data_IF_441689227791
#
_entry.id   IF_441689227791
#
_cell.length_a   1.000
_cell.length_b   1.000
_cell.length_c   1.000
_cell.angle_alpha   90.00
_cell.angle_beta   90.00
_cell.angle_gamma   90.00
#
_symmetry.space_group_name_H-M   'P 1'
#
loop_
_entity.id
_entity.type
_entity.pdbx_description
1 polymer ?
#
# COMPACT_ATOMS: atom_id res chain seq x y z
N UNK A 1 -45.23 3.88 0.76
CA UNK A 1 -44.88 4.17 -0.17
C UNK A 1 -44.74 2.96 -1.05
N UNK A 2 -45.99 3.42 -2.80
CA UNK A 2 -45.64 2.54 -3.84
C UNK A 2 -44.32 2.09 -4.00
N UNK A 3 -43.67 1.44 -4.91
CA UNK A 3 -42.61 1.18 -5.40
C UNK A 3 -42.16 1.47 -6.81
N UNK A 4 -41.27 2.59 -6.89
CA UNK A 4 -41.38 3.49 -8.26
C UNK A 4 -40.49 2.66 -8.72
N UNK A 5 -40.97 3.08 -10.55
CA UNK A 5 -39.95 2.00 -11.40
C UNK A 5 -39.08 3.01 -12.47
N UNK A 6 -37.98 2.90 -12.27
CA UNK A 6 -36.94 3.56 -13.64
C UNK A 6 -35.82 2.72 -14.16
N UNK A 7 -35.79 3.84 -15.16
CA UNK A 7 -35.35 3.22 -16.75
C UNK A 7 -33.83 2.93 -16.36
N UNK A 8 -33.34 1.79 -16.01
CA UNK A 8 -31.92 2.16 -15.37
C UNK A 8 -31.22 0.58 -15.36
N UNK A 9 -30.11 0.18 -15.22
CA UNK A 9 -29.85 -1.47 -14.81
C UNK A 9 -29.19 -1.37 -13.66
N UNK A 10 -29.14 -2.21 -12.71
CA UNK A 10 -28.79 -2.65 -11.47
C UNK A 10 -27.86 -3.32 -11.15
N UNK A 11 -26.75 -3.53 -10.78
CA UNK A 11 -25.84 -4.55 -10.43
C UNK A 11 -24.89 -4.44 -8.99
N UNK A 12 -25.05 -5.75 -8.10
CA UNK A 12 -24.76 -5.91 -6.62
C UNK A 12 -23.44 -6.71 -6.41
N UNK A 13 -22.61 -5.75 -5.35
CA UNK A 13 -21.37 -6.72 -5.10
C UNK A 13 -21.27 -6.45 -3.83
N UNK A 14 -20.99 -7.85 -3.10
CA UNK A 14 -20.62 -7.05 -1.83
C UNK A 14 -22.48 -7.28 -0.61
N UNK A 15 -23.63 -7.46 -1.61
CA UNK A 15 -24.64 -7.35 -1.02
C UNK A 15 -24.94 -6.02 -1.15
N UNK A 16 -24.38 -5.03 -2.02
CA UNK A 16 -24.75 -3.77 -2.17
C UNK A 16 -24.93 -3.36 -3.87
N UNK A 17 -26.28 -2.85 -4.11
CA UNK A 17 -26.34 -2.16 -5.25
C UNK A 17 -25.91 -0.71 -5.84
N UNK A 18 -25.28 -1.13 -7.06
CA UNK A 18 -25.68 -0.10 -8.18
C UNK A 18 -26.41 0.18 -9.06
N UNK A 19 -26.65 1.70 -9.28
CA UNK A 19 -27.62 2.10 -10.30
C UNK A 19 -27.16 2.41 -11.14
N UNK A 20 -27.41 2.23 -12.40
CA UNK A 20 -26.59 2.36 -14.06
C UNK A 20 -27.51 3.28 -14.41
N UNK A 21 -27.75 4.59 -14.37
CA UNK A 21 -28.46 5.32 -14.87
C UNK A 21 -28.30 5.91 -16.47
N UNK A 22 -28.90 6.46 -17.37
CA UNK A 22 -27.97 7.46 -18.64
C UNK A 22 -29.51 6.83 -19.54
N UNK A 23 -29.43 7.51 -21.05
CA UNK A 23 -30.33 6.92 -22.40
C UNK A 23 -30.42 6.08 -22.52
N UNK A 24 -30.92 5.44 -23.48
CA UNK A 24 -31.01 4.53 -24.31
C UNK A 24 -29.46 4.32 -24.80
N UNK A 25 -29.02 3.22 -25.06
CA UNK A 25 -27.37 3.16 -25.61
C UNK A 25 -26.27 3.71 -25.04
N UNK A 26 -26.48 4.58 -23.26
CA UNK A 26 -25.55 4.90 -22.73
C UNK A 26 -24.33 3.56 -22.68
N UNK A 27 -24.63 2.13 -22.79
CA UNK A 27 -23.73 1.14 -22.12
C UNK A 27 -24.16 0.72 -20.78
N UNK A 28 -25.47 1.23 -20.53
CA UNK A 28 -25.82 0.62 -19.07
C UNK A 28 -26.06 -1.27 -19.01
N UNK A 29 -26.12 -1.84 -19.98
CA UNK A 29 -26.11 -3.66 -19.92
C UNK A 29 -25.28 -4.23 -20.46
N UNK A 30 -24.12 -3.46 -21.06
CA UNK A 30 -22.89 -3.63 -21.42
C UNK A 30 -21.74 -3.73 -20.04
N UNK A 31 -22.05 -2.45 -19.68
CA UNK A 31 -21.24 -2.47 -18.41
C UNK A 31 -21.21 -3.57 -17.30
N UNK A 32 -23.23 -3.73 -16.92
CA UNK A 32 -23.27 -4.77 -16.39
C UNK A 32 -23.25 -6.13 -16.56
N UNK A 33 -22.81 -6.26 -18.01
CA UNK A 33 -22.11 -7.65 -18.30
C UNK A 33 -20.75 -7.53 -17.66
N UNK A 34 -20.32 -6.67 -18.54
CA UNK A 34 -18.82 -6.98 -18.07
C UNK A 34 -18.62 -6.96 -16.11
N UNK A 35 -19.46 -5.98 -15.10
CA UNK A 35 -19.56 -6.43 -13.78
C UNK A 35 -20.10 -7.69 -13.73
N UNK A 36 -20.75 -8.50 -14.47
CA UNK A 36 -21.15 -9.60 -13.87
C UNK A 36 -20.23 -10.78 -14.01
N UNK A 37 -19.22 -10.57 -15.45
CA UNK A 37 -18.07 -11.21 -15.17
C UNK A 37 -16.89 -11.24 -14.44
N UNK A 38 -17.17 -10.09 -13.59
CA UNK A 38 -16.46 -10.50 -12.52
C UNK A 38 -17.27 -10.32 -11.16
N UNK A 39 -17.64 -10.97 -10.70
CA UNK A 39 -18.38 -11.68 -10.46
C UNK A 39 -19.65 -10.66 -9.47
N UNK A 40 -20.12 -9.54 -9.79
CA UNK A 40 -21.33 -9.06 -9.77
C UNK A 40 -22.47 -9.91 -9.95
N UNK A 41 -23.71 -9.43 -9.09
CA UNK A 41 -24.52 -10.15 -9.49
C UNK A 41 -25.53 -9.23 -10.03
N UNK A 42 -26.78 -9.63 -11.15
CA UNK A 42 -27.42 -8.81 -11.74
C UNK A 42 -28.78 -8.49 -10.64
N UNK A 43 -29.36 -7.21 -11.05
CA UNK A 43 -30.50 -6.88 -9.58
C UNK A 43 -31.34 -6.76 -10.45
N UNK A 44 -31.49 -6.16 -11.59
CA UNK A 44 -32.25 -5.84 -13.04
C UNK A 44 -32.02 -5.10 -14.02
N UNK A 45 -32.21 -5.36 -14.97
CA UNK A 45 -31.74 -4.73 -15.73
C UNK A 45 -33.03 -3.62 -16.74
N UNK A 46 -32.80 -3.28 -17.79
CA UNK A 46 -33.57 -2.22 -18.27
C UNK A 46 -34.49 -1.07 -17.26
N UNK A 47 -35.69 -1.72 -16.40
CA UNK A 47 -36.55 -1.18 -15.56
C UNK A 47 -36.20 -1.44 -14.30
N UNK A 48 -35.61 -0.75 -13.25
CA UNK A 48 -35.06 -1.03 -11.98
C UNK A 48 -36.73 -0.56 -10.94
N UNK A 49 -36.85 -1.50 -10.32
CA UNK A 49 -37.66 -1.20 -9.06
C UNK A 49 -37.33 -0.59 -7.86
N UNK A 50 -37.24 0.32 -7.32
CA UNK A 50 -37.08 1.13 -5.99
C UNK A 50 -38.05 1.03 -4.97
N UNK A 51 -37.52 0.42 -3.95
CA UNK A 51 -38.51 1.15 -2.91
C UNK A 51 -37.66 1.43 -1.40
N UNK A 52 -38.37 1.17 -0.17
CA UNK A 52 -37.70 1.72 0.80
C UNK A 52 -37.63 0.73 1.63
N UNK A 53 -36.81 -0.15 2.59
CA UNK A 53 -36.93 -1.65 3.22
C UNK A 53 -35.72 -1.33 4.74
N UNK A 54 -35.91 -1.15 5.73
CA UNK A 54 -34.56 -0.80 6.91
C UNK A 54 -34.30 0.41 6.20
N UNK A 55 -34.96 1.62 6.27
CA UNK A 55 -34.70 2.70 6.05
C UNK A 55 -33.76 2.88 5.21
N UNK A 56 -33.51 2.12 4.00
CA UNK A 56 -32.56 2.06 2.79
C UNK A 56 -33.03 2.19 1.54
N UNK A 57 -32.51 2.55 0.59
CA UNK A 57 -32.89 2.22 -0.88
C UNK A 57 -33.09 0.93 -1.21
N UNK A 58 -33.78 0.28 -1.07
CA UNK A 58 -33.68 -1.05 -2.45
C UNK A 58 -34.25 -1.23 -3.89
N UNK A 59 -33.46 -1.72 -4.31
CA UNK A 59 -33.57 -1.80 -6.00
C UNK A 59 -33.77 -3.31 -6.05
N UNK A 60 -34.75 -3.52 -7.02
CA UNK A 60 -35.24 -4.82 -7.41
C UNK A 60 -35.98 -5.21 -8.89
N UNK A 61 -35.22 -6.08 -9.41
CA UNK A 61 -36.17 -6.54 -10.80
C UNK A 61 -37.61 -6.32 -10.68
N UNK A 62 -38.68 -5.52 -11.36
CA UNK A 62 -39.52 -6.24 -11.59
C UNK A 62 -40.13 -7.41 -12.09
N UNK A 63 -41.12 -8.19 -11.51
CA UNK A 63 -41.85 -9.49 -11.52
C UNK A 63 -41.50 -10.11 -13.16
N UNK A 64 -42.16 -9.51 -14.26
CA UNK A 64 -42.14 -9.76 -15.54
C UNK A 64 -40.18 -9.46 -16.21
N UNK A 65 -39.12 -8.93 -15.66
CA UNK A 65 -37.94 -8.90 -16.15
C UNK A 65 -36.96 -9.97 -14.52
N UNK A 66 -37.67 -10.11 -13.63
CA UNK A 66 -36.65 -11.09 -13.07
C UNK A 66 -36.15 -12.26 -13.73
N UNK A 67 -34.79 -12.48 -13.76
CA UNK A 67 -33.80 -13.20 -13.97
C UNK A 67 -33.74 -13.15 -15.59
N UNK A 68 -33.79 -12.30 -15.71
CA UNK A 68 -33.30 -11.92 -17.83
C UNK A 68 -32.54 -10.73 -18.14
N UNK A 69 -31.54 -10.78 -18.65
CA UNK A 69 -30.95 -9.61 -19.22
C UNK A 69 -30.53 -9.74 -20.42
N UNK A 70 -30.97 -8.43 -21.14
CA UNK A 70 -30.68 -7.75 -22.85
C UNK A 70 -29.50 -8.12 -22.71
N UNK A 71 -28.73 -9.28 -23.74
CA UNK A 71 -27.54 -8.88 -24.15
C UNK A 71 -27.33 -8.70 -25.89
N UNK A 72 -27.10 -7.45 -26.31
CA UNK A 72 -27.51 -6.66 -27.22
C UNK A 72 -26.07 -8.01 -28.57
N UNK A 73 -27.22 -8.32 -29.44
CA UNK A 73 -26.75 -9.18 -30.59
C UNK A 73 -26.64 -10.87 -29.99
N UNK A 74 -27.22 -10.84 -29.03
CA UNK A 74 -27.39 -12.60 -28.55
C UNK A 74 -28.65 -12.95 -28.16
N UNK A 75 -29.53 -11.33 -27.58
CA UNK A 75 -30.49 -11.44 -27.22
C UNK A 75 -31.24 -11.75 -25.42
N UNK A 76 -32.56 -11.77 -25.11
CA UNK A 76 -32.74 -12.18 -23.29
C UNK A 76 -31.97 -13.49 -22.97
N UNK A 77 -31.32 -13.25 -22.32
CA UNK A 77 -30.74 -14.30 -21.55
C UNK A 77 -30.91 -14.66 -19.91
N UNK A 78 -30.92 -15.77 -19.49
CA UNK A 78 -31.30 -15.85 -18.20
C UNK A 78 -30.21 -15.86 -17.12
N UNK A 79 -30.40 -14.78 -16.31
CA UNK A 79 -29.57 -14.82 -15.10
C UNK A 79 -29.85 -14.15 -13.67
N UNK A 80 -29.18 -14.61 -12.74
CA UNK A 80 -29.82 -14.78 -11.55
C UNK A 80 -30.22 -13.35 -10.56
N UNK A 81 -31.22 -12.99 -10.46
CA UNK A 81 -31.34 -11.49 -10.15
C UNK A 81 -31.58 -11.91 -8.35
N UNK A 82 -31.36 -11.07 -7.77
CA UNK A 82 -31.71 -10.64 -5.99
C UNK A 82 -31.59 -9.26 -5.72
N UNK A 83 -32.60 -8.91 -5.16
CA UNK A 83 -33.01 -7.67 -4.52
C UNK A 83 -31.94 -7.10 -3.62
N UNK A 84 -31.40 -5.49 -3.85
CA UNK A 84 -29.89 -5.33 -2.46
C UNK A 84 -30.11 -3.40 -2.51
N UNK A 85 -29.96 -3.10 -1.19
CA UNK A 85 -29.47 -2.01 -0.93
C UNK A 85 -29.13 -1.87 -1.48
N UNK A 86 -29.30 0.05 -2.27
CA UNK A 86 -28.16 0.73 -3.50
C UNK A 86 -27.55 1.23 -2.83
N UNK A 87 -25.82 1.96 -2.40
CA UNK A 87 -25.29 2.50 -2.14
C UNK A 87 -24.51 3.13 -3.01
N UNK A 88 -24.90 3.62 -4.46
CA UNK A 88 -24.29 4.53 -4.75
C UNK A 88 -25.12 4.26 -6.57
N UNK A 89 -25.01 5.41 -7.08
CA UNK A 89 -25.70 5.82 -8.58
C UNK A 89 -24.52 6.12 -9.83
N UNK A 90 -24.81 5.85 -10.69
CA UNK A 90 -23.26 6.37 -12.13
C UNK A 90 -24.34 6.69 -13.40
N UNK A 91 -23.95 7.72 -13.43
CA UNK A 91 -24.60 8.58 -14.59
C UNK A 91 -23.88 8.38 -15.84
N UNK A 92 -23.89 7.44 -16.77
CA UNK A 92 -23.80 7.79 -17.83
C UNK A 92 -24.29 8.29 -19.17
N UNK A 93 -24.84 9.34 -19.15
CA UNK A 93 -24.97 10.38 -19.75
C UNK A 93 -23.95 11.31 -20.33
N UNK A 94 -23.26 11.58 -19.44
CA UNK A 94 -22.10 12.63 -19.42
C UNK A 94 -20.87 11.86 -18.92
N UNK A 95 -19.93 12.65 -20.20
CA UNK A 95 -17.93 12.55 -19.48
C UNK A 95 -17.63 13.08 -18.22
N UNK A 96 -16.91 11.78 -17.43
CA UNK A 96 -16.61 12.07 -16.08
C UNK A 96 -15.72 13.47 -15.62
N UNK A 97 -16.03 14.16 -15.02
CA UNK A 97 -14.77 15.36 -15.30
C UNK A 97 -13.28 14.91 -14.30
N UNK A 98 -12.42 15.19 -14.49
CA UNK A 98 -10.94 15.39 -13.81
C UNK A 98 -11.39 15.19 -12.68
N UNK A 99 -11.92 15.85 -11.59
CA UNK A 99 -12.19 15.72 -10.37
C UNK A 99 -13.66 16.22 -10.08
N UNK A 100 -14.76 14.98 -9.80
CA UNK A 100 -16.21 15.70 -9.95
C UNK A 100 -16.48 16.13 -8.79
N UNK A 101 -16.96 16.78 -8.81
CA UNK A 101 -17.78 17.37 -7.32
C UNK A 101 -18.97 16.07 -6.65
N UNK A 102 -18.96 16.39 -5.02
CA UNK A 102 -19.94 15.96 -4.82
C UNK A 102 -21.24 15.80 -4.98
N UNK A 103 -22.06 14.89 -5.92
CA UNK A 103 -23.04 14.78 -6.03
C UNK A 103 -23.99 13.93 -5.41
N UNK A 104 -25.47 13.73 -5.57
CA UNK A 104 -25.99 13.11 -5.00
C UNK A 104 -27.53 12.98 -5.22
N UNK A 105 -28.04 12.32 -5.42
CA UNK A 105 -29.96 11.71 -6.03
C UNK A 105 -30.86 11.06 -4.91
N UNK A 106 -31.96 11.80 -4.78
CA UNK A 106 -33.02 11.64 -3.74
C UNK A 106 -33.61 10.45 -4.21
N UNK A 107 -34.41 9.11 -3.94
CA UNK A 107 -35.08 8.37 -4.40
C UNK A 107 -35.88 8.35 -2.98
N UNK A 108 -37.04 8.53 -3.08
CA UNK A 108 -38.11 8.34 -1.99
C UNK A 108 -37.34 8.88 -0.49
N UNK A 109 -36.55 9.60 -0.54
CA UNK A 109 -36.46 10.92 0.42
C UNK A 109 -34.94 10.43 0.94
N UNK A 110 -34.53 8.93 0.15
CA UNK A 110 -32.69 8.67 0.72
C UNK A 110 -31.79 9.69 -0.20
N UNK A 111 -30.91 9.97 0.01
CA UNK A 111 -30.10 10.50 -0.49
C UNK A 111 -29.06 9.74 -0.76
N UNK A 112 -28.99 9.44 -2.17
CA UNK A 112 -27.82 8.42 -2.84
C UNK A 112 -26.85 9.24 -3.83
N UNK A 113 -25.08 8.69 -3.15
CA UNK A 113 -24.29 9.54 -4.35
C UNK A 113 -24.02 9.03 -5.16
N UNK A 114 -24.18 10.25 -6.23
CA UNK A 114 -23.87 10.31 -7.73
C UNK A 114 -23.32 10.79 -8.54
N UNK A 115 -22.40 9.71 -9.12
CA UNK A 115 -21.30 10.27 -10.28
C UNK A 115 -21.62 10.00 -11.86
N UNK A 116 -21.25 11.20 -12.60
CA UNK A 116 -20.68 10.63 -14.12
C UNK A 116 -19.87 9.81 -14.05
N UNK A 117 -20.14 9.18 -14.99
CA UNK A 117 -19.06 7.87 -15.40
C UNK A 117 -19.01 7.33 -16.97
N UNK A 118 -17.93 6.99 -17.43
CA UNK A 118 -17.39 6.53 -18.20
C UNK A 118 -17.92 4.75 -18.96
N UNK A 119 -18.78 4.58 -19.26
CA UNK A 119 -19.38 2.75 -19.55
C UNK A 119 -18.38 2.72 -20.45
N UNK A 120 -17.61 3.09 -21.66
CA UNK A 120 -17.02 2.26 -22.13
C UNK A 120 -15.43 2.36 -22.33
N UNK A 121 -14.76 2.90 -21.83
CA UNK A 121 -13.79 2.91 -21.18
C UNK A 121 -12.77 1.15 -20.77
N UNK A 122 -12.37 0.62 -21.17
CA UNK A 122 -11.69 -0.64 -20.34
C UNK A 122 -11.94 -0.70 -19.03
N UNK A 123 -10.81 0.23 -18.36
CA UNK A 123 -11.39 0.66 -16.89
C UNK A 123 -12.54 0.82 -16.50
N UNK A 124 -13.91 0.72 -16.48
CA UNK A 124 -14.80 1.06 -16.45
C UNK A 124 -15.47 0.31 -15.38
N UNK A 125 -15.24 -1.26 -15.69
CA UNK A 125 -15.54 -2.31 -14.36
C UNK A 125 -14.86 -2.01 -13.21
N UNK A 126 -13.59 -1.93 -13.22
CA UNK A 126 -12.58 -1.65 -12.03
C UNK A 126 -13.29 -0.19 -11.72
N UNK A 127 -13.26 1.24 -11.97
CA UNK A 127 -13.64 2.50 -11.69
C UNK A 127 -14.95 1.79 -10.98
N UNK A 128 -16.24 1.83 -11.41
CA UNK A 128 -17.09 1.51 -10.95
C UNK A 128 -17.47 0.63 -9.55
N UNK A 129 -16.14 -0.72 -9.35
CA UNK A 129 -15.85 -0.94 -8.17
C UNK A 129 -15.09 -0.25 -6.89
N UNK A 130 -14.65 0.54 -7.31
CA UNK A 130 -13.45 1.39 -6.52
C UNK A 130 -14.32 2.75 -6.13
N UNK A 131 -15.05 2.74 -7.30
CA UNK A 131 -16.47 4.06 -6.51
C UNK A 131 -17.68 3.68 -5.49
N UNK A 132 -17.98 2.24 -5.74
CA UNK A 132 -18.93 1.43 -4.50
C UNK A 132 -18.29 1.03 -3.12
N UNK A 133 -16.64 0.80 -3.38
CA UNK A 133 -15.64 0.81 -2.14
C UNK A 133 -16.39 2.24 -1.54
N UNK A 134 -16.13 3.57 -1.85
CA UNK A 134 -15.79 4.71 -1.56
C UNK A 134 -17.05 5.54 -1.48
N UNK A 135 -18.19 4.73 -2.09
CA UNK A 135 -18.89 5.42 -1.19
C UNK A 135 -19.85 4.43 0.12
N UNK A 136 -19.12 3.32 0.38
CA UNK A 136 -19.66 2.29 1.59
C UNK A 136 -19.03 3.29 2.42
N UNK A 137 -17.46 3.16 2.40
CA UNK A 137 -16.77 3.78 3.08
C UNK A 137 -17.38 5.14 3.59
N UNK A 138 -17.89 5.98 2.72
CA UNK A 138 -18.84 7.33 3.52
C UNK A 138 -19.80 7.14 3.81
N UNK A 139 -20.57 6.42 3.81
CA UNK A 139 -21.79 6.38 4.43
C UNK A 139 -21.38 5.51 5.53
N UNK A 140 -20.66 4.77 5.87
CA UNK A 140 -20.07 4.68 7.34
C UNK A 140 -19.61 5.57 7.89
N UNK A 141 -19.07 6.58 7.12
CA UNK A 141 -18.27 7.38 8.24
C UNK A 141 -19.44 9.21 8.79
N UNK A 142 -20.48 8.77 8.84
CA UNK A 142 -20.76 9.90 9.85
C UNK A 142 -20.43 9.73 11.98
N UNK A 143 -20.27 10.49 12.50
CA UNK A 143 -19.72 11.05 13.40
C UNK A 143 -19.99 10.32 14.43
N UNK A 144 -19.41 9.08 14.96
CA UNK A 144 -19.19 8.36 16.35
C UNK A 144 -18.03 8.95 16.96
N UNK A 145 -18.21 9.44 18.02
CA UNK A 145 -17.06 9.61 18.69
C UNK A 145 -16.53 8.35 19.48
N UNK A 146 -15.13 8.31 18.91
CA UNK A 146 -14.28 7.62 19.99
C UNK A 146 -14.82 5.65 20.01
N UNK A 147 -14.34 5.60 18.58
CA UNK A 147 -14.23 4.08 18.50
C UNK A 147 -12.82 3.46 17.94
N UNK A 148 -12.21 2.66 18.61
CA UNK A 148 -10.84 2.38 17.47
C UNK A 148 -11.37 1.56 16.79
N UNK A 149 -9.93 1.22 15.63
CA UNK A 149 -10.28 0.54 14.50
C UNK A 149 -10.83 -0.73 14.35
N UNK A 150 -11.67 -0.93 13.52
CA UNK A 150 -12.73 -2.17 13.64
C UNK A 150 -11.39 -3.01 12.67
N UNK A 151 -11.18 -4.00 13.45
CA UNK A 151 -10.47 -5.02 13.00
C UNK A 151 -12.32 -6.29 12.60
N UNK A 152 -12.22 -5.94 11.42
CA UNK A 152 -12.63 -7.55 11.10
C UNK A 152 -11.85 -8.88 11.41
N UNK A 153 -12.51 -9.58 11.99
CA UNK A 153 -12.05 -10.73 12.03
C UNK A 153 -11.55 -11.23 10.96
N UNK A 154 -10.39 -11.00 10.42
CA UNK A 154 -9.39 -11.79 9.27
C UNK A 154 -8.71 -12.96 9.63
N UNK A 155 -9.89 -14.75 9.77
CA UNK A 155 -9.22 -15.15 9.69
C UNK A 155 -8.19 -15.92 8.91
N UNK A 156 -7.85 -15.44 8.28
CA UNK A 156 -6.78 -16.05 7.58
C UNK A 156 -6.16 -14.10 6.85
N UNK A 157 -4.71 -14.52 6.69
CA UNK A 157 -3.81 -13.66 6.29
C UNK A 157 -3.62 -13.51 4.68
N UNK A 158 -3.54 -12.31 3.54
CA UNK A 158 -3.88 -12.43 1.80
C UNK A 158 -3.01 -13.03 1.73
N UNK A 159 -3.50 -13.65 0.81
CA UNK A 159 -2.96 -14.92 0.07
C UNK A 159 -2.50 -13.83 -1.36
N UNK A 160 -1.24 -14.31 -1.73
CA UNK A 160 -0.78 -13.60 -3.08
C UNK A 160 -0.14 -14.77 -3.88
N UNK A 161 -1.16 -14.69 -4.90
CA UNK A 161 -0.39 -15.69 -6.10
C UNK A 161 0.50 -14.98 -7.20
N UNK A 162 1.44 -15.38 -7.05
CA UNK A 162 2.74 -13.97 -8.22
C UNK A 162 3.06 -15.17 -9.39
N UNK A 163 2.73 -14.54 -10.54
CA UNK A 163 3.21 -15.23 -12.18
C UNK A 163 3.39 -14.39 -12.56
N UNK A 164 3.66 -14.45 -14.12
CA UNK A 164 4.01 -14.21 -15.29
C UNK A 164 5.18 -14.85 -15.96
N UNK A 165 5.76 -13.41 -17.14
CA UNK A 165 6.75 -14.26 -18.35
C UNK A 165 8.32 -14.80 -17.61
N UNK A 166 8.16 -15.78 -17.89
CA UNK A 166 9.62 -16.30 -17.05
C UNK A 166 10.64 -15.17 -17.59
N UNK A 167 11.62 -15.04 -16.45
CA UNK A 167 12.80 -13.75 -16.69
C UNK A 167 11.90 -12.41 -16.42
N UNK A 168 11.15 -12.31 -16.21
CA UNK A 168 10.63 -11.01 -15.99
C UNK A 168 10.30 -10.50 -14.34
N UNK A 169 11.09 -11.11 -13.65
CA UNK A 169 11.68 -11.02 -12.44
C UNK A 169 10.88 -11.07 -11.21
N UNK A 170 10.11 -12.40 -11.58
CA UNK A 170 9.43 -13.02 -10.49
C UNK A 170 9.69 -13.50 -9.05
N UNK A 171 11.62 -13.65 -9.39
CA UNK A 171 11.96 -14.38 -8.17
C UNK A 171 12.14 -13.23 -7.46
N UNK A 172 12.56 -12.33 -7.95
CA UNK A 172 12.51 -10.62 -7.39
C UNK A 172 11.63 -10.32 -6.23
N UNK A 173 10.54 -10.46 -7.20
CA UNK A 173 9.26 -10.06 -6.90
C UNK A 173 8.69 -11.04 -5.44
N UNK A 174 9.22 -12.45 -5.60
CA UNK A 174 9.01 -13.13 -4.13
C UNK A 174 10.19 -12.46 -3.21
N UNK A 175 11.25 -12.30 -3.51
CA UNK A 175 12.07 -12.14 -2.14
C UNK A 175 11.75 -10.74 -1.51
N UNK A 176 10.99 -9.99 -2.24
CA UNK A 176 10.95 -8.88 -2.22
C UNK A 176 9.60 -8.75 -0.64
N UNK A 177 8.81 -9.66 -1.32
CA UNK A 177 7.53 -10.52 -0.40
C UNK A 177 8.40 -10.91 0.82
N UNK A 178 9.35 -11.93 0.72
CA UNK A 178 9.54 -12.39 1.72
C UNK A 178 10.87 -11.51 2.88
N UNK A 179 11.56 -10.01 2.26
CA UNK A 179 11.29 -8.94 3.13
C UNK A 179 10.41 -8.02 3.59
N UNK A 180 9.08 -8.44 3.06
CA UNK A 180 8.12 -7.70 3.85
C UNK A 180 7.17 -8.66 4.78
N UNK A 181 7.65 -9.82 5.21
CA UNK A 181 7.38 -11.21 6.05
C UNK A 181 6.18 -12.06 5.24
N UNK A 182 6.16 -11.97 4.38
CA UNK A 182 5.27 -13.02 3.59
C UNK A 182 6.16 -14.65 3.71
N UNK A 183 5.64 -15.50 3.77
CA UNK A 183 5.66 -16.66 3.58
C UNK A 183 5.87 -17.23 1.92
N UNK A 184 7.08 -17.20 1.42
CA UNK A 184 7.29 -16.78 0.19
C UNK A 184 6.83 -18.66 -0.56
N UNK A 185 6.53 -19.13 -1.18
CA UNK A 185 7.06 -20.30 -1.61
C UNK A 185 7.06 -20.43 -3.41
N UNK A 186 7.99 -20.75 -3.93
CA UNK A 186 8.37 -20.65 -5.45
C UNK A 186 8.15 -21.89 -5.82
N UNK A 187 7.72 -22.12 -7.31
CA UNK A 187 7.11 -23.40 -8.21
C UNK A 187 6.61 -24.18 -7.49
N UNK A 188 5.29 -23.90 -6.59
CA UNK A 188 4.24 -25.14 -6.02
C UNK A 188 3.18 -25.45 -7.17
N UNK A 189 3.48 -26.90 -7.13
CA UNK A 189 1.96 -27.34 -8.11
C UNK A 189 0.76 -27.04 -7.43
N UNK A 190 -0.35 -26.59 -8.20
CA UNK A 190 -2.13 -26.12 -8.39
C UNK A 190 -2.72 -26.66 -7.54
N UNK A 191 -2.42 -28.72 -7.21
CA UNK A 191 -2.83 -29.17 -6.13
C UNK A 191 -2.56 -29.10 -4.94
N UNK A 192 -1.61 -28.53 -4.27
CA UNK A 192 -0.79 -28.37 -3.30
C UNK A 192 -1.46 -26.90 -3.08
N UNK A 193 -2.14 -26.31 -3.58
CA UNK A 193 -2.45 -25.09 -2.65
C UNK A 193 -3.40 -25.06 -1.54
N UNK A 194 -4.45 -26.21 -1.66
CA UNK A 194 -5.66 -26.63 -1.16
C UNK A 194 -4.91 -27.06 0.28
N UNK A 195 -3.65 -27.92 0.41
CA UNK A 195 -3.03 -28.52 1.47
C UNK A 195 -2.22 -27.02 2.37
N UNK A 196 -1.82 -25.77 1.39
CA UNK A 196 -1.06 -25.29 2.58
C UNK A 196 -2.38 -24.35 3.01
N UNK A 197 -3.38 -23.94 2.48
CA UNK A 197 -4.41 -23.70 2.88
C UNK A 197 -5.24 -24.06 4.36
N UNK A 198 -5.22 -25.26 4.34
CA UNK A 198 -5.57 -25.84 5.42
C UNK A 198 -4.79 -26.20 6.66
N UNK A 199 -3.20 -25.75 6.13
CA UNK A 199 -1.92 -25.68 7.54
C UNK A 199 -2.16 -24.52 7.72
N UNK A 200 -2.44 -23.40 6.85
CA UNK A 200 -2.54 -22.35 7.42
C UNK A 200 -3.62 -22.13 8.64
N UNK A 201 -4.24 -22.67 8.73
CA UNK A 201 -5.40 -22.51 9.91
C UNK A 201 -5.57 -23.93 11.00
N UNK A 202 -3.87 -24.56 11.04
CA UNK A 202 -4.00 -24.68 12.45
C UNK A 202 -2.71 -24.69 13.38
N UNK A 203 -1.69 -23.77 12.95
CA UNK A 203 -0.27 -23.90 13.60
C UNK A 203 -1.00 -22.90 14.69
N UNK A 204 -0.53 -23.18 15.68
CA UNK A 204 0.07 -21.86 17.23
C UNK A 204 0.78 -20.89 16.81
N UNK A 205 0.61 -20.32 16.02
CA UNK A 205 1.10 -18.97 16.02
C UNK A 205 -0.01 -17.82 14.96
N UNK A 206 0.59 -16.59 15.00
CA UNK A 206 -0.21 -15.56 14.57
C UNK A 206 -0.04 -16.07 12.59
N UNK A 207 -1.11 -15.99 11.67
CA UNK A 207 -0.94 -16.28 10.54
C UNK A 207 -0.35 -15.12 9.97
N UNK A 208 0.72 -15.99 8.88
CA UNK A 208 1.70 -14.68 8.36
C UNK A 208 1.12 -14.97 6.52
N UNK A 209 1.28 -13.94 6.50
CA UNK A 209 0.65 -13.76 4.80
C UNK A 209 1.82 -14.80 3.83
N UNK A 210 0.98 -15.59 2.59
CA UNK A 210 1.78 -16.41 2.17
C UNK A 210 1.39 -15.90 0.77
N UNK A 211 2.83 -16.30 -0.01
CA UNK A 211 3.30 -15.39 -1.49
C UNK A 211 3.51 -17.10 -2.14
N UNK A 212 2.93 -17.20 -3.46
CA UNK A 212 3.12 -18.72 -4.31
C UNK A 212 3.56 -18.26 -5.62
N UNK A 213 4.71 -18.24 -5.87
CA UNK A 213 4.93 -18.57 -6.96
C UNK A 213 4.55 -19.65 -8.03
N UNK A 214 3.93 -19.39 -9.40
CA UNK A 214 3.39 -20.08 -9.78
C UNK A 214 3.95 -19.77 -11.43
N UNK A 215 4.43 -20.63 -12.44
CA UNK A 215 5.20 -20.15 -13.64
C UNK A 215 4.53 -21.31 -14.52
N UNK A 216 5.17 -21.61 -15.40
CA UNK A 216 5.27 -22.65 -16.56
C UNK A 216 5.93 -23.60 -16.84
N UNK A 217 7.10 -23.54 -15.99
CA UNK A 217 7.77 -24.93 -15.59
C UNK A 217 7.22 -25.94 -14.10
N UNK A 218 6.39 -25.58 -13.63
CA UNK A 218 5.21 -26.17 -12.71
C UNK A 218 4.62 -26.95 -13.05
N UNK A 219 4.47 -28.26 -12.48
CA UNK A 219 4.33 -29.28 -13.34
C UNK A 219 2.89 -29.21 -13.69
N UNK A 220 2.27 -30.17 -15.10
CA UNK A 220 1.15 -29.65 -15.11
C UNK A 220 0.62 -28.29 -14.90
N UNK A 221 0.81 -27.07 -15.29
CA UNK A 221 0.52 -25.90 -15.58
C UNK A 221 -0.81 -26.21 -16.56
N UNK A 222 -1.69 -25.09 -16.16
CA UNK A 222 -2.28 -24.71 -16.85
C UNK A 222 -2.89 -23.72 -16.09
N UNK A 223 -2.90 -22.26 -16.97
CA UNK A 223 -3.32 -21.05 -16.92
C UNK A 223 -5.34 -20.78 -16.48
N UNK A 224 -5.63 -21.58 -16.97
CA UNK A 224 -7.52 -21.39 -17.05
C UNK A 224 -7.67 -22.02 -15.87
N UNK A 225 -7.27 -23.59 -15.52
CA UNK A 225 -7.15 -24.21 -14.30
C UNK A 225 -7.34 -23.72 -13.11
N UNK A 226 -5.77 -22.92 -13.00
CA UNK A 226 -5.34 -22.12 -12.03
C UNK A 226 -6.45 -20.86 -11.98
N UNK A 227 -6.86 -20.17 -12.90
CA UNK A 227 -8.05 -18.90 -12.91
C UNK A 227 -9.52 -19.53 -12.15
N UNK A 228 -9.58 -20.86 -12.61
CA UNK A 228 -10.80 -20.88 -12.39
C UNK A 228 -11.08 -21.68 -11.08
N UNK A 229 -9.71 -22.47 -10.41
CA UNK A 229 -9.86 -22.58 -9.07
C UNK A 229 -9.70 -21.29 -8.13
N UNK A 230 -8.72 -20.27 -8.39
CA UNK A 230 -8.49 -19.34 -7.91
C UNK A 230 -10.31 -18.32 -7.71
N UNK A 231 -11.07 -18.62 -8.49
CA UNK A 231 -12.42 -18.42 -8.40
C UNK A 231 -13.56 -19.07 -7.58
N UNK A 232 -12.96 -20.09 -7.34
CA UNK A 232 -13.77 -21.12 -6.54
C UNK A 232 -13.33 -20.46 -4.94
N UNK A 233 -12.13 -20.69 -4.49
CA UNK A 233 -11.61 -20.43 -3.69
C UNK A 233 -11.98 -18.68 -3.30
N UNK A 234 -11.62 -17.54 -4.04
CA UNK A 234 -12.51 -16.76 -3.48
C UNK A 234 -14.10 -16.52 -3.33
N UNK A 235 -14.89 -17.45 -3.82
CA UNK A 235 -16.21 -17.71 -3.86
C UNK A 235 -16.41 -18.53 -2.33
N UNK A 236 -14.93 -19.09 -2.00
CA UNK A 236 -15.51 -20.08 -0.58
C UNK A 236 -15.21 -18.79 0.66
N UNK A 237 -14.49 -17.40 0.12
CA UNK A 237 -14.51 -16.66 1.09
C UNK A 237 -12.92 -15.90 1.14
N UNK A 238 -12.18 -17.02 0.69
CA UNK A 238 -10.80 -16.82 0.72
C UNK A 238 -9.90 -15.43 -0.02
N UNK A 239 -9.21 -14.53 0.93
CA UNK A 239 -8.68 -13.16 0.32
C UNK A 239 -7.02 -13.53 -0.44
N UNK A 240 -7.64 -14.00 -1.95
CA UNK A 240 -6.53 -14.29 -2.38
C UNK A 240 -6.53 -13.26 -4.01
N UNK A 241 -5.01 -12.56 -3.87
CA UNK A 241 -4.82 -11.64 -5.22
C UNK A 241 -3.60 -12.31 -5.80
N UNK A 242 -4.35 -12.09 -7.39
CA UNK A 242 -3.45 -13.01 -8.65
C UNK A 242 -2.56 -11.44 -8.87
N UNK A 243 -1.16 -11.36 -8.77
CA UNK A 243 0.08 -10.51 -9.51
C UNK A 243 0.35 -11.27 -10.62
N UNK A 244 0.42 -10.33 -11.88
CA UNK A 244 1.03 -10.82 -12.54
C UNK A 244 2.12 -10.29 -13.38
N UNK A 245 3.60 -10.73 -13.72
CA UNK A 245 4.58 -9.88 -13.95
C UNK A 245 4.77 -9.96 -15.33
N UNK A 246 4.98 -8.80 -15.85
CA UNK A 246 5.35 -8.85 -17.30
C UNK A 246 6.16 -8.07 -17.80
N UNK A 247 6.75 -7.88 -19.24
CA UNK A 247 7.90 -7.78 -19.50
C UNK A 247 8.14 -7.83 -21.05
N UNK A 248 8.91 -6.59 -21.64
CA UNK A 248 8.67 -6.72 -23.16
C UNK A 248 9.65 -7.87 -23.52
N UNK A 249 9.29 -8.34 -24.98
CA UNK A 249 10.24 -9.76 -25.43
C UNK A 249 11.65 -9.07 -25.87
N UNK A 250 12.00 -7.97 -25.97
CA UNK A 250 13.45 -7.48 -26.59
C UNK A 250 14.06 -7.17 -24.97
N UNK A 251 13.56 -6.68 -23.95
CA UNK A 251 13.78 -6.90 -22.77
C UNK A 251 14.04 -8.05 -21.79
N UNK A 252 13.13 -9.18 -22.28
CA UNK A 252 13.63 -10.38 -22.12
C UNK A 252 14.77 -11.16 -22.43
N UNK A 253 14.64 -11.30 -24.06
CA UNK A 253 15.83 -11.39 -24.45
C UNK A 253 17.26 -11.06 -23.73
N UNK A 254 17.42 -9.63 -23.38
CA UNK A 254 18.50 -9.29 -23.05
C UNK A 254 18.86 -9.87 -21.69
N UNK A 255 17.72 -9.81 -21.08
CA UNK A 255 17.69 -10.74 -19.65
C UNK A 255 18.27 -11.99 -18.98
N UNK A 256 17.74 -13.12 -20.80
CA UNK A 256 18.25 -14.29 -20.83
C UNK A 256 19.84 -14.31 -21.06
N UNK A 257 20.08 -13.45 -22.28
CA UNK A 257 21.48 -13.25 -22.61
C UNK A 257 22.40 -13.06 -21.25
N UNK A 258 22.15 -12.32 -20.32
CA UNK A 258 23.08 -11.48 -19.35
C UNK A 258 23.17 -12.88 -18.23
N UNK A 259 22.19 -13.58 -17.93
CA UNK A 259 22.07 -14.68 -17.14
C UNK A 259 22.77 -15.89 -17.57
N UNK A 260 22.68 -15.92 -19.22
CA UNK A 260 23.13 -17.19 -19.59
C UNK A 260 22.22 -18.48 -19.04
N UNK A 261 21.03 -18.27 -18.89
CA UNK A 261 20.08 -19.29 -19.27
C UNK A 261 19.20 -19.49 -20.18
N UNK A 262 19.10 -20.65 -20.03
CA UNK A 262 17.82 -21.28 -20.81
C UNK A 262 16.17 -21.04 -21.08
N UNK A 263 15.75 -19.94 -21.52
CA UNK A 263 14.15 -20.03 -21.41
C UNK A 263 13.28 -21.47 -21.35
N UNK A 264 12.47 -21.71 -20.63
CA UNK A 264 12.25 -22.86 -20.58
C UNK A 264 11.16 -23.48 -21.58
N UNK A 265 10.36 -22.74 -22.18
CA UNK A 265 9.52 -23.33 -23.33
C UNK A 265 10.53 -22.47 -24.37
N UNK A 266 11.81 -22.85 -24.80
CA UNK A 266 12.69 -22.39 -25.92
C UNK A 266 13.78 -23.52 -25.70
N UNK A 267 13.70 -24.56 -25.06
CA UNK A 267 14.22 -25.85 -25.13
C UNK A 267 15.08 -26.68 -27.07
N UNK A 268 13.78 -26.54 -27.74
CA UNK A 268 13.93 -26.79 -28.87
C UNK A 268 13.85 -26.26 -29.95
N UNK A 269 13.57 -24.82 -29.78
CA UNK A 269 13.01 -23.67 -30.84
C UNK A 269 13.48 -22.39 -30.35
N UNK A 270 13.41 -21.45 -31.01
CA UNK A 270 14.25 -20.15 -31.26
C UNK A 270 13.61 -19.68 -29.83
N UNK A 271 14.45 -18.34 -29.21
CA UNK A 271 14.22 -17.69 -27.95
C UNK A 271 12.82 -17.10 -28.27
N UNK A 272 12.27 -16.37 -29.51
CA UNK A 272 11.42 -15.47 -29.71
C UNK A 272 9.85 -16.46 -29.74
N UNK A 273 9.85 -17.60 -30.42
CA UNK A 273 9.07 -18.66 -30.47
C UNK A 273 8.88 -18.98 -29.23
N UNK A 274 9.76 -19.41 -28.12
CA UNK A 274 9.09 -19.88 -26.80
C UNK A 274 8.82 -18.84 -25.81
N UNK A 275 8.97 -17.15 -26.20
CA UNK A 275 8.79 -16.16 -25.29
C UNK A 275 7.02 -16.05 -25.60
N UNK A 276 6.62 -16.24 -27.35
CA UNK A 276 5.48 -16.17 -27.94
C UNK A 276 4.81 -17.32 -27.38
N UNK A 277 4.88 -18.19 -27.21
CA UNK A 277 4.38 -19.18 -26.88
C UNK A 277 4.15 -19.20 -24.78
N UNK A 278 4.96 -18.63 -24.56
CA UNK A 278 4.32 -18.52 -23.24
C UNK A 278 3.86 -17.25 -22.91
N UNK A 279 3.60 -16.19 -23.94
CA UNK A 279 2.85 -15.42 -23.80
C UNK A 279 1.19 -15.84 -23.71
N UNK A 280 1.12 -16.96 -24.92
CA UNK A 280 -0.54 -17.10 -24.93
C UNK A 280 -0.44 -18.32 -23.56
N UNK A 281 0.16 -19.41 -23.39
CA UNK A 281 0.00 -19.85 -22.14
C UNK A 281 -0.70 -19.28 -21.19
N UNK A 282 0.30 -17.82 -21.22
CA UNK A 282 -0.10 -17.14 -19.68
C UNK A 282 -1.06 -16.03 -19.84
N UNK A 283 -1.52 -15.47 -20.70
CA UNK A 283 -2.47 -14.97 -21.42
C UNK A 283 -3.86 -14.96 -20.19
N UNK A 284 -4.67 -16.26 -20.28
CA UNK A 284 -5.88 -16.12 -19.18
C UNK A 284 -5.09 -15.24 -17.85
N UNK A 285 -4.12 -15.89 -17.08
CA UNK A 285 -3.64 -15.20 -15.86
C UNK A 285 -3.34 -13.68 -16.19
N UNK A 286 -2.68 -13.36 -17.07
CA UNK A 286 -2.58 -11.80 -17.17
C UNK A 286 -4.12 -11.15 -17.72
N UNK A 287 -5.09 -11.57 -17.81
CA UNK A 287 -6.50 -11.33 -18.36
C UNK A 287 -7.24 -11.26 -16.81
N UNK A 288 -6.67 -12.13 -15.74
CA UNK A 288 -7.38 -12.19 -14.59
C UNK A 288 -6.77 -11.62 -13.43
N UNK A 289 -5.69 -11.50 -13.45
CA UNK A 289 -4.62 -10.89 -12.56
C UNK A 289 -5.64 -9.72 -11.77
N UNK A 290 -5.26 -9.21 -11.05
CA UNK A 290 -5.91 -8.14 -9.65
C UNK A 290 -4.70 -7.06 -10.01
N UNK A 291 -3.80 -7.52 -10.28
CA UNK A 291 -2.39 -6.66 -10.57
C UNK A 291 -1.30 -6.97 -11.47
N UNK A 292 -1.31 -6.26 -12.50
CA UNK A 292 0.00 -6.57 -14.19
C UNK A 292 1.09 -5.44 -13.46
N UNK A 293 2.24 -6.06 -13.47
CA UNK A 293 3.67 -5.39 -13.22
C UNK A 293 4.33 -5.45 -14.41
N UNK A 294 4.42 -4.65 -15.06
CA UNK A 294 4.97 -4.48 -16.35
C UNK A 294 6.45 -3.92 -15.78
N UNK A 295 7.85 -4.88 -15.55
CA UNK A 295 9.07 -4.90 -15.40
C UNK A 295 9.79 -3.89 -16.60
N UNK A 296 9.45 -4.13 -17.43
CA UNK A 296 10.40 -3.45 -18.95
C UNK A 296 11.00 -2.04 -18.02
N UNK A 297 12.29 -2.02 -18.55
CA UNK A 297 13.13 -1.03 -18.21
C UNK A 297 13.43 -0.79 -16.92
N UNK A 298 12.83 -1.67 -15.65
CA UNK A 298 13.26 -2.06 -14.31
C UNK A 298 14.44 -2.20 -13.95
N UNK A 299 14.88 -1.53 -12.66
CA UNK A 299 16.12 -1.92 -12.09
C UNK A 299 15.52 -3.03 -11.09
N UNK A 300 16.53 -3.75 -10.48
CA UNK A 300 16.08 -4.67 -9.40
C UNK A 300 15.75 -3.94 -8.27
N UNK A 301 16.42 -2.88 -8.18
CA UNK A 301 15.88 -1.89 -6.73
C UNK A 301 14.28 -1.14 -7.16
N UNK A 302 14.44 -0.51 -8.78
CA UNK A 302 12.79 -0.23 -8.59
C UNK A 302 12.01 -0.82 -8.87
N UNK A 303 12.09 -2.05 -9.13
CA UNK A 303 11.14 -3.36 -9.05
C UNK A 303 11.04 -3.42 -7.61
N UNK A 304 11.77 -3.94 -6.52
CA UNK A 304 11.50 -3.60 -5.23
C UNK A 304 10.59 -2.71 -4.51
N UNK A 305 11.35 -1.61 -4.98
CA UNK A 305 10.56 -0.13 -4.77
C UNK A 305 9.18 -0.67 -5.08
N UNK A 306 8.76 -0.71 -6.17
CA UNK A 306 7.36 -0.68 -6.84
C UNK A 306 6.31 -1.63 -6.25
N UNK A 307 7.18 -2.86 -5.78
CA UNK A 307 5.90 -4.21 -4.76
C UNK A 307 6.19 -3.73 -3.32
N UNK A 308 7.20 -2.77 -2.94
CA UNK A 308 6.58 -2.28 -1.61
C UNK A 308 5.47 -1.20 -1.81
N UNK A 309 5.33 -0.49 -2.88
CA UNK A 309 4.72 0.82 -2.61
C UNK A 309 3.09 -0.21 -3.04
N UNK A 310 2.96 -1.21 -3.64
CA UNK A 310 1.62 -1.74 -4.10
C UNK A 310 1.20 -3.20 -3.35
N UNK A 311 2.30 -3.63 -2.76
CA UNK A 311 1.78 -4.88 -1.88
C UNK A 311 2.15 -4.41 -0.67
N UNK A 312 2.84 -3.44 -0.35
CA UNK A 312 3.10 -3.10 1.22
C UNK A 312 1.64 -3.25 1.74
N UNK A 313 1.63 -4.08 3.06
CA UNK A 313 0.81 -3.69 3.99
C UNK A 313 0.84 -2.15 4.51
N UNK A 314 -0.33 -1.88 4.32
CA UNK A 314 -1.03 -0.23 4.89
C UNK A 314 -0.32 -0.06 5.74
N UNK A 315 -0.24 -1.31 7.15
CA UNK A 315 1.12 -0.72 8.28
C UNK A 315 1.87 -0.61 8.19
N UNK A 316 2.97 -1.32 7.39
CA UNK A 316 4.63 -0.96 7.43
C UNK A 316 5.23 0.13 6.46
N UNK A 317 4.43 0.91 6.00
CA UNK A 317 5.43 2.27 5.83
C UNK A 317 5.25 3.10 7.00
N UNK A 318 5.30 2.71 8.04
CA UNK A 318 6.04 3.47 9.22
C UNK A 318 7.22 3.68 9.01
N UNK A 319 7.06 5.37 8.74
CA UNK A 319 8.89 5.88 8.83
C UNK A 319 9.08 5.98 10.02
N UNK A 320 10.28 5.38 10.39
CA UNK A 320 11.08 5.39 11.62
C UNK A 320 11.78 6.83 12.02
N UNK A 321 11.35 7.29 12.80
CA UNK A 321 12.09 8.63 13.49
C UNK A 321 12.66 8.29 14.43
N UNK A 322 14.30 8.87 14.27
CA UNK A 322 14.86 8.90 15.24
C UNK A 322 15.52 10.27 15.75
N UNK A 323 15.68 10.76 16.83
CA UNK A 323 16.31 12.01 17.44
C UNK A 323 17.37 11.25 18.07
N UNK A 324 18.58 11.92 17.67
CA UNK A 324 19.95 11.54 18.25
C UNK A 324 20.54 12.39 18.82
N UNK A 325 21.25 12.72 19.95
CA UNK A 325 22.24 13.79 20.68
C UNK A 325 23.36 13.16 20.45
N UNK A 326 24.15 13.99 19.94
CA UNK A 326 25.46 13.94 19.98
C UNK A 326 27.23 15.08 20.25
N UNK A 327 28.02 14.86 20.56
CA UNK A 327 29.35 15.43 20.50
C UNK A 327 29.87 15.54 19.17
N UNK A 328 29.79 17.13 19.16
CA UNK A 328 30.85 17.20 17.40
C UNK A 328 32.45 16.85 18.20
N UNK A 329 32.63 17.17 19.10
CA UNK A 329 34.20 16.77 19.65
C UNK A 329 34.42 14.24 19.51
N UNK A 330 33.19 14.29 18.95
CA UNK A 330 33.05 12.37 18.63
C UNK A 330 32.69 12.53 17.19
N UNK A 331 32.92 13.47 16.73
CA UNK A 331 32.46 13.59 15.02
C UNK A 331 31.40 13.23 14.98
N UNK A 332 30.56 13.45 13.51
CA UNK A 332 29.35 13.33 13.03
C UNK A 332 28.53 11.99 13.17
N UNK A 333 27.17 11.48 13.55
CA UNK A 333 27.18 10.45 13.15
C UNK A 333 26.79 9.78 11.77
N UNK A 334 27.25 8.40 11.55
CA UNK A 334 27.21 8.38 10.01
C UNK A 334 25.98 8.00 9.32
N UNK A 335 25.14 7.46 10.39
CA UNK A 335 23.76 7.36 9.51
C UNK A 335 22.69 8.83 10.00
N UNK A 336 23.30 10.01 10.59
CA UNK A 336 22.32 11.02 10.21
C UNK A 336 22.03 11.72 8.83
N UNK A 337 20.68 11.73 8.41
CA UNK A 337 20.21 12.34 7.34
C UNK A 337 20.03 13.99 7.79
N UNK A 338 19.73 14.58 9.11
CA UNK A 338 19.73 16.03 9.29
C UNK A 338 20.45 16.04 10.03
N UNK A 339 21.32 17.32 10.61
CA UNK A 339 22.49 17.28 11.38
C UNK A 339 21.75 18.93 12.07
N UNK A 340 21.54 19.25 13.34
CA UNK A 340 21.43 20.92 13.61
C UNK A 340 22.62 21.14 14.88
N UNK A 341 23.02 22.14 14.83
CA UNK A 341 24.13 22.66 15.74
C UNK A 341 23.78 23.25 16.47
N UNK A 342 23.86 23.05 18.20
CA UNK A 342 22.87 23.54 19.44
C UNK A 342 24.37 24.09 19.93
N UNK A 343 25.31 24.43 19.54
CA UNK A 343 26.43 25.26 20.59
C UNK A 343 26.52 26.67 20.53
N UNK A 344 25.43 27.25 19.70
CA UNK A 344 25.69 28.50 20.39
C UNK A 344 24.63 28.83 21.28
N UNK A 345 23.43 28.19 22.11
CA UNK A 345 23.46 27.85 23.03
C UNK A 345 23.52 28.18 24.51
N UNK A 346 23.66 29.33 25.37
CA UNK A 346 24.01 28.63 26.80
C UNK A 346 24.70 27.29 26.95
N UNK A 347 26.27 27.76 27.59
CA UNK A 347 26.64 26.49 27.73
C UNK A 347 26.77 26.34 29.18
N UNK A 348 25.91 24.98 29.94
CA UNK A 348 25.80 24.59 31.06
C UNK A 348 27.50 24.13 31.59
N UNK A 349 28.01 23.78 31.06
CA UNK A 349 29.38 23.53 31.47
C UNK A 349 30.33 24.34 32.45
N UNK A 350 30.05 25.37 32.39
CA UNK A 350 30.78 26.75 33.13
C UNK A 350 29.92 26.96 34.56
N UNK A 351 28.88 26.32 34.82
CA UNK A 351 28.66 26.36 35.80
C UNK A 351 28.57 24.83 36.89
N UNK A 352 29.58 25.40 38.07
CA UNK A 352 30.05 23.73 38.77
C UNK A 352 28.80 23.03 38.89
N UNK A 353 27.60 23.29 39.07
CA UNK A 353 26.73 22.37 39.62
C UNK A 353 25.87 21.69 38.93
N UNK A 354 25.88 22.71 37.43
CA UNK A 354 25.71 21.77 36.38
C UNK A 354 26.25 21.17 35.35
N UNK A 355 27.71 21.22 35.52
CA UNK A 355 28.90 20.10 35.01
C UNK A 355 28.30 18.82 34.89
N UNK A 356 27.93 18.28 36.03
CA UNK A 356 28.02 16.60 36.45
C UNK A 356 26.82 16.24 36.05
N UNK A 357 25.54 17.02 35.85
CA UNK A 357 24.56 16.75 35.00
C UNK A 357 24.25 16.22 33.78
N UNK A 358 23.30 15.76 33.01
CA UNK A 358 23.07 15.82 31.68
C UNK A 358 21.83 16.94 31.03
N UNK A 359 21.89 16.20 30.21
CA UNK A 359 20.30 17.72 29.24
C UNK A 359 19.11 16.71 30.06
N UNK A 360 18.99 15.43 30.80
CA UNK A 360 17.83 15.45 31.02
C UNK A 360 17.35 15.51 32.42
N UNK A 361 18.38 15.80 33.18
CA UNK A 361 18.40 16.85 34.49
C UNK A 361 17.32 18.29 34.14
N UNK A 362 16.07 18.27 35.24
CA UNK A 362 15.27 19.44 34.38
C UNK A 362 15.93 20.27 34.81
N UNK A 363 17.12 21.02 35.71
CA UNK A 363 18.11 22.35 36.46
C UNK A 363 18.92 22.11 35.35
N UNK A 364 19.30 21.27 34.22
CA UNK A 364 20.19 21.86 32.79
C UNK A 364 19.14 21.96 31.74
N UNK A 365 18.00 21.35 31.93
CA UNK A 365 16.91 22.03 30.21
C UNK A 365 16.52 23.39 30.74
N UNK A 366 16.20 23.50 32.00
CA UNK A 366 15.92 24.59 32.71
C UNK A 366 16.74 25.65 32.57
N UNK A 367 18.09 25.55 32.60
CA UNK A 367 19.27 26.63 32.17
C UNK A 367 19.25 26.55 30.42
N UNK A 368 19.33 25.76 29.74
CA UNK A 368 19.65 25.77 28.49
C UNK A 368 18.12 26.74 27.86
N UNK A 369 17.16 26.31 28.18
CA UNK A 369 15.94 27.20 28.01
C UNK A 369 15.68 28.60 28.33
N UNK A 370 16.70 29.23 29.48
CA UNK A 370 16.64 29.97 29.81
C UNK A 370 17.32 31.33 28.31
N UNK A 371 18.52 30.40 27.47
CA UNK A 371 18.92 31.17 26.91
C UNK A 371 17.96 31.91 25.61
N UNK A 372 17.64 33.33 25.33
CA UNK A 372 16.90 33.76 24.67
C UNK A 372 16.29 33.31 23.03
N UNK A 373 17.71 32.66 22.62
CA UNK A 373 17.85 32.04 21.47
C UNK A 373 17.30 30.73 21.45
N UNK A 374 17.16 30.05 22.40
CA UNK A 374 16.60 28.81 22.19
C UNK A 374 14.89 28.34 21.84
N UNK A 375 13.66 29.33 22.49
CA UNK A 375 12.66 28.93 22.02
C UNK A 375 12.26 29.47 20.42
N UNK A 376 12.87 30.75 19.89
CA UNK A 376 13.09 30.65 18.35
C UNK A 376 13.61 29.42 17.83
N UNK A 377 14.65 29.00 17.83
CA UNK A 377 15.64 27.69 17.68
C UNK A 377 14.70 26.64 17.33
N UNK A 378 14.42 25.90 18.93
CA UNK A 378 13.50 24.84 18.44
C UNK A 378 12.27 25.02 18.04
N UNK A 379 11.68 26.05 17.99
CA UNK A 379 10.29 25.76 17.02
C UNK A 379 10.58 26.27 15.67
N UNK A 380 11.54 26.75 15.04
CA UNK A 380 11.91 26.76 13.74
C UNK A 380 12.06 25.30 13.44
N UNK A 381 13.20 24.54 13.84
CA UNK A 381 13.15 23.03 14.02
C UNK A 381 12.40 22.64 13.89
N UNK A 382 11.22 22.71 15.08
CA UNK A 382 9.95 21.43 14.94
C UNK A 382 8.90 21.74 13.92
N UNK A 383 8.75 23.37 13.43
CA UNK A 383 7.89 23.22 12.12
C UNK A 383 8.85 22.86 11.00
N UNK A 384 9.85 22.92 10.93
CA UNK A 384 10.32 22.44 9.67
C UNK A 384 10.73 20.80 10.16
N UNK A 385 10.87 19.82 10.63
CA UNK A 385 10.41 18.38 10.42
C UNK A 385 8.88 18.41 10.69
N UNK A 386 8.19 18.71 10.85
CA UNK A 386 6.84 18.57 11.11
C UNK A 386 6.26 18.78 9.21
N UNK A 387 6.90 19.58 9.16
CA UNK A 387 6.68 19.61 7.48
C UNK A 387 7.37 18.33 6.66
N UNK A 388 8.53 18.02 7.03
CA UNK A 388 9.61 17.22 5.78
C UNK A 388 8.82 15.49 6.75
N UNK A 389 8.64 15.27 7.37
CA UNK A 389 8.85 13.83 8.01
C UNK A 389 7.56 13.30 7.23
N UNK A 390 6.17 13.99 6.80
CA UNK A 390 5.06 13.87 5.43
C UNK A 390 5.56 12.81 4.28
N UNK A 391 6.78 14.46 4.17
CA UNK A 391 7.49 14.28 3.23
C UNK A 391 8.27 13.07 2.44
N UNK A 392 9.11 12.68 3.54
CA UNK A 392 9.93 11.45 3.89
C UNK A 392 9.42 10.12 3.73
N UNK A 393 8.52 10.38 4.32
CA UNK A 393 7.04 8.98 4.48
C UNK A 393 6.55 8.68 2.96
N UNK A 394 6.49 9.70 1.93
CA UNK A 394 5.18 9.58 0.89
C UNK A 394 6.54 8.72 0.15
N UNK A 395 7.78 9.32 0.20
CA UNK A 395 8.82 9.30 -0.64
C UNK A 395 9.09 7.75 -0.48
N UNK A 396 9.03 7.02 0.51
CA UNK A 396 9.07 5.53 1.14
C UNK A 396 10.44 5.39 1.58
N UNK A 397 11.01 6.49 2.49
CA UNK A 397 12.27 6.39 3.33
C UNK A 397 11.17 5.46 4.60
N UNK A 398 12.13 4.56 4.92
CA UNK A 398 12.05 3.90 6.11
C UNK A 398 12.68 4.26 7.70
N UNK A 399 13.65 4.77 7.35
CA UNK A 399 14.03 4.82 8.77
C UNK A 399 14.64 7.10 8.18
N UNK A 400 14.75 8.10 9.06
CA UNK A 400 15.14 9.01 9.53
C UNK A 400 15.76 9.29 11.06
N UNK A 401 16.86 9.93 10.45
CA UNK A 401 17.80 10.07 11.70
C UNK A 401 17.85 11.57 11.80
N UNK A 402 17.46 11.94 12.72
CA UNK A 402 17.68 13.27 12.90
C UNK A 402 18.85 13.55 14.20
N UNK A 403 19.77 14.34 13.91
CA UNK A 403 21.27 14.78 14.57
C UNK A 403 21.16 16.24 15.35
N UNK A 404 21.24 15.78 16.74
CA UNK A 404 21.02 17.31 17.80
C UNK A 404 22.46 17.27 18.11
N UNK A 405 23.47 18.03 17.82
CA UNK A 405 24.98 18.15 18.32
C UNK A 405 25.34 19.48 18.92
N UNK A 406 26.25 19.09 20.20
CA UNK A 406 26.86 20.26 20.74
C UNK A 406 28.13 20.05 21.01
N UNK A 407 29.09 20.70 21.86
CA UNK A 407 30.28 20.12 21.84
C UNK A 407 30.68 18.56 22.57
N UNK A 408 30.06 18.33 23.48
CA UNK A 408 29.91 17.44 24.21
C UNK A 408 28.92 15.95 24.13
N UNK A 409 28.13 16.61 23.62
CA UNK A 409 26.80 15.65 23.80
C UNK A 409 26.30 15.31 24.92
N UNK A 410 26.35 16.10 25.82
CA UNK A 410 25.77 15.85 27.04
C UNK A 410 25.21 16.85 27.59
N UNK A 411 24.68 17.65 27.37
CA UNK A 411 23.91 19.13 27.75
C UNK A 411 22.88 19.69 27.03
N UNK A 412 23.56 20.61 26.64
CA UNK A 412 22.04 21.23 25.72
C UNK A 412 21.89 20.12 24.44
N UNK A 413 22.55 19.78 23.25
CA UNK A 413 22.07 18.72 22.36
C UNK A 413 20.88 17.60 23.11
N UNK A 414 21.46 17.30 24.61
CA UNK A 414 20.57 16.33 24.68
C UNK A 414 18.79 16.84 25.23
N UNK A 415 19.19 18.41 25.87
CA UNK A 415 18.18 19.12 26.31
C UNK A 415 16.82 19.37 25.31
N UNK A 416 17.83 19.82 23.91
CA UNK A 416 17.22 19.99 23.07
C UNK A 416 16.58 18.60 22.18
N UNK A 417 16.88 17.19 22.06
CA UNK A 417 16.36 16.59 22.01
C UNK A 417 15.02 15.85 22.17
N UNK A 418 15.09 16.13 23.57
CA UNK A 418 14.27 15.58 24.30
C UNK A 418 12.92 16.51 24.08
N UNK A 419 13.02 17.72 24.15
CA UNK A 419 12.28 18.77 23.64
C UNK A 419 11.62 19.02 22.35
N UNK A 420 12.52 18.57 21.42
CA UNK A 420 11.99 18.33 20.29
C UNK A 420 11.03 16.33 19.63
N UNK A 421 11.67 15.82 20.70
CA UNK A 421 10.79 14.53 20.65
C UNK A 421 9.27 14.53 21.27
N UNK A 422 9.53 15.53 22.43
CA UNK A 422 8.04 15.51 22.86
C UNK A 422 6.82 16.61 21.83
N UNK A 423 7.57 17.58 20.88
CA UNK A 423 6.54 18.08 20.24
C UNK A 423 6.53 17.35 18.97
N UNK A 424 7.31 16.66 18.39
CA UNK A 424 6.95 15.40 17.70
C UNK A 424 5.63 14.73 17.81
N UNK A 425 6.00 13.98 19.04
CA UNK A 425 5.23 13.09 19.52
C UNK A 425 3.29 14.08 19.74
N UNK A 426 3.78 15.10 20.10
CA UNK A 426 2.22 15.56 20.24
C UNK A 426 1.77 16.20 18.72
N UNK A 427 2.83 16.29 17.84
CA UNK A 427 2.35 16.64 16.41
C UNK A 427 1.74 14.95 15.42
N UNK A 428 1.95 14.11 16.43
CA UNK A 428 1.61 12.84 15.71
C UNK A 428 2.21 12.30 14.95
N UNK A 429 3.77 12.64 14.97
CA UNK A 429 5.17 12.06 14.56
C UNK A 429 5.76 11.60 16.06
N UNK A 430 5.72 10.34 15.71
CA UNK A 430 5.92 9.36 17.36
C UNK A 430 8.28 9.33 17.28
N UNK A 431 8.65 9.43 17.78
CA UNK A 431 10.32 10.12 17.31
C UNK A 431 11.05 8.89 18.57
N UNK A 432 11.47 8.31 18.16
CA UNK A 432 12.98 7.47 18.85
C UNK A 432 13.61 8.11 19.34
N UNK A 433 13.79 8.61 20.56
CA UNK A 433 15.20 8.87 21.26
C UNK A 433 16.13 8.35 21.69
N UNK A 434 17.52 8.84 21.23
CA UNK A 434 18.95 8.10 21.33
C UNK A 434 19.90 9.43 21.90
N UNK A 435 20.97 8.95 22.84
CA UNK A 435 22.02 9.42 23.80
C UNK A 435 22.92 8.99 23.06
N UNK A 436 23.78 9.48 22.51
CA UNK A 436 24.86 9.01 21.68
C UNK A 436 26.42 8.78 22.55
N UNK A 437 26.39 9.79 23.64
CA UNK A 437 27.77 10.25 24.11
C UNK A 437 27.47 10.57 25.37
N UNK A 438 25.87 10.37 26.02
CA UNK A 438 25.78 10.66 27.92
C UNK A 438 26.54 9.36 28.29
N UNK A 439 26.51 8.52 28.03
CA UNK A 439 27.49 7.72 28.44
C UNK A 439 28.91 7.13 28.73
N UNK A 440 29.96 8.06 27.50
CA UNK A 440 30.73 7.33 27.17
C UNK A 440 31.83 8.36 28.03
N UNK A 441 31.28 8.53 29.72
CA UNK A 441 32.65 8.40 30.69
C UNK A 441 32.49 7.67 31.27
N UNK A 442 33.33 6.29 31.20
CA UNK A 442 33.35 5.33 32.28
C UNK A 442 35.04 4.91 31.94
N UNK A 443 35.87 5.88 31.19
CA UNK A 443 37.12 5.63 30.91
C UNK A 443 38.18 6.24 30.47
N UNK A 444 38.17 7.33 31.57
CA UNK A 444 39.42 8.44 31.15
C UNK A 444 41.08 6.86 31.28
N UNK A 445 41.01 6.59 30.12
CA UNK A 445 42.12 5.91 29.93
C UNK A 445 43.26 6.80 29.46
N UNK A 446 44.14 7.61 29.72
CA UNK A 446 45.38 8.48 29.45
C UNK A 446 45.89 7.76 28.18
N UNK A 447 45.55 9.00 27.09
CA UNK A 447 46.57 8.92 25.81
C UNK A 447 47.63 9.63 26.06
N UNK A 448 48.82 8.96 26.83
CA UNK A 448 49.93 9.80 27.36
C UNK A 448 50.27 10.61 25.58
N UNK A 449 50.63 11.61 25.60
CA UNK A 449 51.06 12.85 24.53
C UNK A 449 52.60 12.19 24.07
N UNK A 450 52.59 12.14 22.84
CA UNK A 450 53.63 12.14 22.06
C UNK A 450 54.28 13.34 21.38
N UNK A 451 55.25 13.83 21.83
CA UNK A 451 55.91 15.41 21.45
C UNK A 451 56.45 14.80 20.15
N UNK A 452 56.25 16.00 19.59
CA UNK A 452 57.21 15.81 17.94
C UNK A 452 58.79 15.89 17.98
N UNK A 453 59.11 15.01 17.88
CA UNK A 453 60.57 15.08 17.54
C UNK A 453 61.40 16.34 16.36
N UNK A 454 62.16 17.60 17.17
CA UNK A 454 62.49 17.68 16.74
C UNK A 454 63.81 17.78 15.68
N UNK A 455 64.00 17.38 14.44
CA UNK A 455 65.16 16.89 13.84
C UNK A 455 65.61 18.57 13.44
N UNK A 456 66.92 19.36 14.31
CA UNK A 456 67.86 19.54 14.02
C UNK A 456 69.21 18.48 14.01
N UNK A 457 70.21 18.21 13.27
CA UNK A 457 70.78 19.14 12.40
C UNK A 457 72.32 18.63 11.63
N UNK A 458 72.61 18.91 10.52
CA UNK A 458 74.03 17.88 10.03
C UNK A 458 74.06 19.01 9.21
N UNK A 459 75.25 19.69 9.19
CA UNK A 459 75.88 20.35 8.33
C UNK A 459 76.46 20.19 6.99
N UNK A 460 76.18 20.83 6.29
CA UNK A 460 77.48 21.23 5.29
C UNK A 460 76.79 22.90 4.75
#
# INVERSE_FOLDING_TARGET
>A
MMPDTIHATAVAHGGEAVLLLGPSGAGKSDLALRLIDRGWRLVADDRVVLGVAGGRLVASAPPVLAGMLEVRGLGIMPEATAAAPVALALDLSAAPDRLPEAASQAWHGIAIPLLAFDAFGESAPLKAERALRAALAALNSRPVADQTPFEATRTAPPMLIISGMSGAGKATVLKALEDMDYEAVDNLPLGLVDTLLASAEGGDGPPRPVAFGIDTRTRAFDAQALVDRLRVLRGEGVDIRLVYIDCSDDELARRFSETRRRHPLALDRPFADGVALERELTAPLKRWADLVIDTTGLSVTDLRRRIAERLGRSDQNQLTVTIQSFGFAHGLPRNADLVFDMRFLANPHWEPELRPLTGEDATVAAYVAGDPAYGPAVDCIADLLATLIPGYGREGKAYLTIAIGCTGGRHRSVAVSRELQQRLDAAGHPALLVHRDVGKQGNDAAILTAAPTSRDGGAT
#
